data_IF_323765627225
#
_entry.id   IF_323765627225
#
_cell.length_a   1.000
_cell.length_b   1.000
_cell.length_c   1.000
_cell.angle_alpha   90.00
_cell.angle_beta   90.00
_cell.angle_gamma   90.00
#
_symmetry.space_group_name_H-M   'P 1'
#
loop_
_entity.id
_entity.type
_entity.pdbx_description
1 polymer ?
#
# COMPACT_ATOMS: atom_id res chain seq x y z
N UNK A 1 -32.14 -31.50 15.45
CA UNK A 1 -30.97 -32.40 14.65
C UNK A 1 -30.84 -34.08 15.10
N UNK A 2 -31.38 -34.20 16.11
CA UNK A 2 -31.71 -35.57 16.50
C UNK A 2 -33.65 -35.64 16.88
N UNK A 3 -33.82 -36.85 16.61
CA UNK A 3 -35.19 -37.03 16.94
C UNK A 3 -35.34 -37.90 18.39
N UNK A 4 -34.22 -38.32 18.59
CA UNK A 4 -33.89 -39.05 19.88
C UNK A 4 -32.77 -39.22 20.20
N UNK A 5 -32.29 -38.76 21.71
CA UNK A 5 -31.07 -39.71 22.17
C UNK A 5 -31.02 -40.13 23.32
N UNK A 6 -30.78 -41.84 23.53
CA UNK A 6 -30.43 -42.40 24.38
C UNK A 6 -29.09 -42.52 24.86
N UNK A 7 -29.32 -42.51 26.05
CA UNK A 7 -28.11 -42.80 26.60
C UNK A 7 -27.69 -43.25 27.87
N UNK A 8 -26.97 -44.38 27.80
CA UNK A 8 -26.57 -46.11 28.63
C UNK A 8 -25.29 -46.06 28.93
N UNK A 9 -25.57 -45.33 30.50
CA UNK A 9 -23.85 -45.71 31.13
C UNK A 9 -23.48 -46.94 31.91
N UNK A 10 -22.77 -47.90 31.65
CA UNK A 10 -22.49 -48.71 32.48
C UNK A 10 -21.20 -48.55 33.18
N UNK A 11 -21.16 -48.39 34.31
CA UNK A 11 -20.21 -48.95 35.58
C UNK A 11 -19.14 -49.58 35.25
N UNK A 12 -18.05 -49.69 34.83
CA UNK A 12 -16.93 -51.15 34.56
C UNK A 12 -16.20 -51.25 36.12
N UNK A 13 -16.08 -52.61 36.05
CA UNK A 13 -15.42 -52.67 37.76
C UNK A 13 -13.88 -51.83 37.78
N UNK A 14 -13.48 -52.07 36.81
CA UNK A 14 -11.97 -50.94 36.64
C UNK A 14 -12.11 -49.46 37.42
N UNK A 15 -13.48 -48.85 37.60
CA UNK A 15 -13.76 -47.65 37.95
C UNK A 15 -13.99 -46.67 37.08
N UNK A 16 -14.13 -47.19 35.46
CA UNK A 16 -14.54 -46.48 34.40
C UNK A 16 -15.78 -46.61 33.70
N UNK A 17 -16.24 -45.62 32.97
CA UNK A 17 -17.85 -45.56 32.43
C UNK A 17 -17.99 -46.03 31.34
N UNK A 18 -18.44 -46.74 30.86
CA UNK A 18 -18.38 -46.96 29.64
C UNK A 18 -20.21 -46.43 29.23
N UNK A 19 -20.38 -45.69 28.30
CA UNK A 19 -21.48 -44.29 28.22
C UNK A 19 -21.63 -44.84 26.59
N UNK A 20 -22.90 -46.02 26.10
CA UNK A 20 -23.27 -45.60 24.59
C UNK A 20 -24.65 -44.74 24.75
N UNK A 21 -24.06 -44.11 23.72
CA UNK A 21 -24.97 -42.70 22.97
C UNK A 21 -25.39 -43.61 21.41
N UNK A 22 -27.09 -43.90 21.73
CA UNK A 22 -27.50 -44.28 20.87
C UNK A 22 -28.47 -42.60 20.52
N UNK A 23 -28.64 -42.65 18.87
CA UNK A 23 -29.18 -41.64 18.39
C UNK A 23 -30.41 -41.48 17.44
N UNK A 24 -31.35 -41.23 16.42
CA UNK A 24 -32.39 -41.40 15.62
C UNK A 24 -32.09 -39.90 15.01
N UNK A 25 -31.96 -40.08 13.32
CA UNK A 25 -31.50 -38.92 13.03
C UNK A 25 -32.70 -38.56 12.35
N UNK A 26 -33.15 -37.01 11.98
CA UNK A 26 -33.88 -36.24 11.51
C UNK A 26 -34.00 -36.75 10.23
N UNK A 27 -34.37 -37.15 9.25
CA UNK A 27 -34.05 -37.67 7.90
C UNK A 27 -35.59 -37.44 7.00
N UNK A 28 -34.94 -36.41 5.67
CA UNK A 28 -36.35 -36.00 4.85
C UNK A 28 -36.27 -36.64 3.78
N UNK A 29 -37.30 -36.26 2.79
CA UNK A 29 -37.34 -36.95 1.73
C UNK A 29 -36.56 -36.94 0.54
N UNK A 30 -35.77 -37.27 -0.51
CA UNK A 30 -34.55 -37.14 -1.58
C UNK A 30 -35.16 -35.55 -2.22
N UNK A 31 -33.77 -35.22 -2.39
CA UNK A 31 -33.96 -34.02 -3.21
C UNK A 31 -33.18 -33.78 -4.04
N UNK A 32 -33.46 -33.62 -5.50
CA UNK A 32 -32.49 -33.80 -6.85
C UNK A 32 -32.03 -32.10 -6.94
N UNK A 33 -32.86 -31.30 -6.65
CA UNK A 33 -32.23 -29.80 -6.92
C UNK A 33 -31.94 -29.26 -5.67
N UNK A 34 -30.57 -28.19 -6.29
CA UNK A 34 -29.72 -27.15 -5.18
C UNK A 34 -30.08 -26.15 -5.56
N UNK A 35 -30.53 -25.39 -4.83
CA UNK A 35 -30.74 -23.51 -4.91
C UNK A 35 -29.96 -23.11 -3.81
N UNK A 36 -29.13 -22.13 -4.16
CA UNK A 36 -28.36 -21.22 -3.30
C UNK A 36 -29.25 -19.85 -3.42
N UNK A 37 -29.32 -19.33 -2.15
CA UNK A 37 -29.79 -17.82 -2.80
C UNK A 37 -29.32 -16.66 -1.06
N UNK A 38 -28.80 -15.53 -1.46
CA UNK A 38 -28.43 -14.77 -1.20
C UNK A 38 -29.94 -13.58 0.15
N UNK A 39 -30.01 -14.30 0.69
CA UNK A 39 -30.88 -13.96 1.73
C UNK A 39 -30.44 -12.15 2.90
N UNK A 40 -29.05 -11.99 2.51
CA UNK A 40 -28.55 -10.95 3.19
C UNK A 40 -29.26 -9.50 2.64
N UNK A 41 -29.52 -8.65 3.88
CA UNK A 41 -30.40 -7.72 3.82
C UNK A 41 -31.83 -7.93 3.94
N UNK A 42 -32.12 -9.35 3.81
CA UNK A 42 -33.79 -9.29 4.13
C UNK A 42 -33.91 -9.74 5.53
N UNK A 43 -35.08 -9.36 5.84
CA UNK A 43 -35.78 -10.07 7.75
C UNK A 43 -35.88 -11.35 8.06
N UNK A 44 -35.53 -11.54 8.75
CA UNK A 44 -35.51 -13.12 8.81
C UNK A 44 -37.32 -13.32 9.53
N UNK A 45 -37.56 -14.22 8.79
CA UNK A 45 -39.28 -14.77 9.10
C UNK A 45 -39.05 -15.28 10.52
N UNK A 46 -39.39 -14.76 11.64
CA UNK A 46 -39.35 -15.48 12.82
C UNK A 46 -40.41 -15.99 12.78
N UNK A 47 -39.96 -18.02 13.24
CA UNK A 47 -41.34 -18.75 13.38
C UNK A 47 -41.88 -17.93 13.91
N UNK A 48 -43.68 -17.82 13.82
CA UNK A 48 -44.79 -17.49 14.37
C UNK A 48 -45.67 -19.32 14.91
N UNK A 49 -44.66 -19.17 16.42
CA UNK A 49 -45.77 -19.92 17.35
C UNK A 49 -46.80 -20.21 16.73
N UNK A 50 -47.45 -21.21 16.89
CA UNK A 50 -48.52 -22.17 16.17
C UNK A 50 -49.42 -22.34 17.79
N UNK A 51 -50.63 -21.17 17.43
CA UNK A 51 -51.57 -21.29 18.54
C UNK A 51 -52.08 -23.20 18.41
N UNK A 52 -51.95 -23.95 19.54
CA UNK A 52 -52.64 -25.43 20.00
C UNK A 52 -53.88 -25.14 19.50
N UNK A 53 -54.91 -24.52 20.20
CA UNK A 53 -56.34 -24.19 19.52
C UNK A 53 -56.66 -24.39 18.18
N UNK A 54 -55.44 -23.90 17.05
CA UNK A 54 -56.22 -24.05 15.85
C UNK A 54 -56.93 -25.05 15.39
N UNK A 55 -58.30 -24.83 14.80
CA UNK A 55 -58.37 -25.67 14.18
C UNK A 55 -57.65 -26.51 12.80
N UNK A 56 -58.28 -27.47 11.93
CA UNK A 56 -57.83 -28.18 10.70
C UNK A 56 -57.89 -27.06 9.61
N UNK A 57 -58.76 -26.53 9.30
CA UNK A 57 -58.73 -25.44 8.32
C UNK A 57 -57.98 -24.47 8.62
N UNK A 58 -57.41 -23.97 9.59
CA UNK A 58 -57.09 -22.65 9.54
C UNK A 58 -55.14 -23.11 9.66
N UNK A 59 -54.94 -24.27 10.49
CA UNK A 59 -53.24 -24.80 10.16
C UNK A 59 -53.06 -25.04 8.82
N UNK A 60 -54.64 -25.67 8.00
CA UNK A 60 -54.22 -25.63 6.35
C UNK A 60 -53.95 -24.47 5.57
N UNK A 61 -54.33 -23.28 6.22
CA UNK A 61 -54.56 -21.84 5.30
C UNK A 61 -52.72 -21.65 5.93
N UNK A 62 -52.90 -21.81 7.05
CA UNK A 62 -51.59 -20.96 7.54
C UNK A 62 -50.22 -21.99 6.68
N UNK A 63 -50.43 -23.35 6.49
CA UNK A 63 -49.07 -23.37 5.58
C UNK A 63 -49.27 -23.49 4.52
N UNK A 64 -50.45 -23.54 3.81
CA UNK A 64 -50.23 -22.75 2.19
C UNK A 64 -49.96 -21.00 2.03
N UNK A 65 -49.90 -19.82 3.30
CA UNK A 65 -49.51 -19.09 3.28
C UNK A 65 -48.15 -19.31 3.49
N UNK A 66 -47.52 -19.89 4.78
CA UNK A 66 -46.29 -19.90 5.06
C UNK A 66 -45.41 -19.99 3.12
N UNK A 67 -46.03 -21.14 2.85
CA UNK A 67 -45.44 -21.55 1.27
C UNK A 67 -45.44 -20.42 0.67
N UNK A 68 -46.39 -19.60 0.29
CA UNK A 68 -46.36 -18.49 -0.46
C UNK A 68 -45.31 -17.47 -0.32
N UNK A 69 -45.11 -17.14 1.39
CA UNK A 69 -44.56 -16.11 1.25
C UNK A 69 -43.02 -16.42 1.36
N UNK A 70 -42.70 -17.83 1.63
CA UNK A 70 -41.48 -18.53 1.32
C UNK A 70 -40.84 -18.81 0.08
N UNK A 71 -41.85 -18.85 -1.31
CA UNK A 71 -41.69 -18.79 -2.72
C UNK A 71 -41.42 -17.57 -3.15
N UNK A 72 -42.21 -16.54 -2.70
CA UNK A 72 -41.88 -15.03 -2.62
C UNK A 72 -40.66 -14.38 -1.87
N UNK A 73 -40.15 -15.34 -1.11
CA UNK A 73 -38.51 -14.70 -0.35
C UNK A 73 -37.75 -15.22 -1.77
N UNK A 74 -38.15 -16.85 -1.66
CA UNK A 74 -36.99 -16.88 -2.88
C UNK A 74 -37.07 -16.04 -3.95
N UNK A 75 -38.23 -15.80 -4.49
CA UNK A 75 -38.13 -15.41 -5.99
C UNK A 75 -37.72 -13.43 -5.24
N UNK A 76 -37.82 -13.02 -4.54
CA UNK A 76 -37.07 -11.67 -4.15
C UNK A 76 -35.49 -11.74 -3.78
N UNK A 77 -35.34 -12.79 -3.06
CA UNK A 77 -33.26 -13.18 -3.10
C UNK A 77 -32.90 -13.13 -4.27
N UNK A 78 -31.52 -12.55 -4.16
CA UNK A 78 -30.35 -12.35 -5.10
C UNK A 78 -30.07 -14.02 -5.41
N UNK A 79 -28.90 -13.88 -6.31
CA UNK A 79 -28.03 -15.03 -6.70
C UNK A 79 -27.20 -15.13 -6.04
N UNK A 80 -26.57 -15.98 -5.16
CA UNK A 80 -25.28 -15.91 -4.69
C UNK A 80 -24.40 -15.80 -5.61
N UNK A 81 -22.89 -15.12 -5.47
CA UNK A 81 -21.85 -15.94 -5.76
C UNK A 81 -21.26 -17.14 -5.53
N UNK A 82 -21.70 -18.18 -5.59
CA UNK A 82 -21.54 -19.60 -5.40
C UNK A 82 -21.18 -20.18 -6.80
N UNK A 83 -20.32 -20.19 -7.21
CA UNK A 83 -19.62 -20.81 -8.73
C UNK A 83 -20.23 -22.00 -8.59
N UNK A 84 -20.63 -22.70 -10.04
CA UNK A 84 -21.47 -23.55 -10.97
C UNK A 84 -21.03 -24.72 -10.28
N UNK A 85 -19.93 -24.67 -10.25
CA UNK A 85 -18.83 -25.87 -9.75
C UNK A 85 -19.20 -26.23 -8.56
N UNK A 86 -18.89 -25.61 -7.52
CA UNK A 86 -19.98 -25.92 -6.31
C UNK A 86 -21.01 -26.59 -5.93
N UNK A 87 -21.96 -25.83 -7.10
CA UNK A 87 -23.76 -26.23 -7.08
C UNK A 87 -23.28 -27.81 -7.62
N UNK A 88 -22.87 -28.28 -8.39
CA UNK A 88 -22.26 -29.30 -9.27
C UNK A 88 -22.08 -30.39 -8.05
N UNK A 89 -21.18 -30.48 -6.81
CA UNK A 89 -20.37 -30.91 -6.08
C UNK A 89 -21.83 -31.23 -5.16
N UNK A 90 -22.38 -30.61 -4.57
CA UNK A 90 -23.63 -30.14 -3.82
C UNK A 90 -24.59 -31.27 -4.24
N UNK A 91 -24.89 -31.25 -5.42
CA UNK A 91 -25.81 -32.09 -6.02
C UNK A 91 -25.25 -33.36 -6.39
N UNK A 92 -23.93 -33.93 -6.78
CA UNK A 92 -23.71 -34.80 -6.61
C UNK A 92 -23.83 -35.46 -4.73
N UNK A 93 -23.16 -34.75 -3.55
CA UNK A 93 -23.53 -35.24 -2.53
C UNK A 93 -24.83 -35.71 -2.07
N UNK A 94 -26.20 -35.15 -2.84
CA UNK A 94 -27.47 -35.11 -2.74
C UNK A 94 -27.86 -36.79 -3.34
N UNK A 95 -27.31 -36.78 -4.13
CA UNK A 95 -27.39 -38.27 -5.39
C UNK A 95 -27.00 -38.75 -4.69
N UNK A 96 -25.75 -39.07 -4.18
CA UNK A 96 -25.29 -40.17 -3.52
C UNK A 96 -25.65 -41.11 -2.26
N UNK A 97 -26.09 -39.75 -1.70
CA UNK A 97 -27.06 -40.74 -0.31
C UNK A 97 -28.54 -40.72 -0.51
N UNK A 98 -28.85 -40.62 -1.69
CA UNK A 98 -31.07 -40.95 -1.53
C UNK A 98 -31.50 -39.77 -0.71
N UNK A 99 -31.38 -40.06 0.49
CA UNK A 99 -32.15 -39.36 1.57
C UNK A 99 -31.36 -38.06 2.00
N UNK A 100 -31.93 -36.70 2.22
CA UNK A 100 -31.28 -35.65 3.38
C UNK A 100 -31.31 -35.79 4.90
N UNK A 101 -30.09 -36.30 4.88
CA UNK A 101 -29.81 -36.24 6.41
C UNK A 101 -29.61 -35.01 6.93
N UNK A 102 -29.40 -35.09 8.57
CA UNK A 102 -28.76 -33.26 9.10
C UNK A 102 -27.39 -33.51 8.92
N UNK A 103 -26.46 -34.62 8.74
CA UNK A 103 -25.43 -34.99 8.38
C UNK A 103 -25.03 -34.57 7.03
N UNK A 104 -26.06 -34.52 5.88
CA UNK A 104 -25.58 -34.27 4.84
C UNK A 104 -25.87 -32.57 4.68
N UNK A 105 -26.71 -32.01 5.01
CA UNK A 105 -26.97 -30.90 5.37
C UNK A 105 -25.81 -29.80 6.38
N UNK A 106 -25.14 -30.48 7.08
CA UNK A 106 -23.94 -30.24 7.70
C UNK A 106 -22.83 -30.14 7.02
N UNK A 107 -22.48 -31.16 6.21
CA UNK A 107 -21.53 -31.27 5.25
C UNK A 107 -21.41 -29.94 3.84
N UNK A 108 -23.01 -30.05 3.55
CA UNK A 108 -23.30 -29.16 2.66
C UNK A 108 -22.73 -27.39 2.88
N UNK A 109 -23.41 -27.06 4.41
CA UNK A 109 -22.99 -26.09 4.83
C UNK A 109 -21.27 -25.66 5.01
N UNK A 110 -20.95 -26.89 5.59
CA UNK A 110 -19.32 -26.46 5.62
C UNK A 110 -18.34 -26.86 4.39
N UNK A 111 -19.30 -27.53 3.13
CA UNK A 111 -18.48 -27.16 1.88
C UNK A 111 -18.88 -25.46 1.34
N UNK A 112 -19.62 -25.16 1.30
CA UNK A 112 -20.26 -23.92 0.69
C UNK A 112 -19.61 -23.06 1.65
N UNK A 113 -19.60 -22.88 3.09
CA UNK A 113 -18.85 -22.04 4.00
C UNK A 113 -17.64 -21.80 3.43
N UNK A 114 -16.55 -22.70 3.51
CA UNK A 114 -15.18 -23.10 3.60
C UNK A 114 -14.91 -22.51 1.84
N UNK A 115 -15.75 -22.57 0.79
CA UNK A 115 -15.61 -22.13 -0.28
C UNK A 115 -15.70 -20.40 -0.28
N UNK A 116 -16.70 -19.75 0.49
CA UNK A 116 -16.35 -18.58 0.76
C UNK A 116 -15.22 -18.06 1.21
N UNK A 117 -15.09 -19.22 2.61
CA UNK A 117 -13.47 -18.39 3.32
C UNK A 117 -12.50 -18.79 2.35
N UNK A 118 -11.94 -19.47 1.96
CA UNK A 118 -11.07 -19.49 1.05
C UNK A 118 -10.99 -18.87 -0.15
N UNK A 119 -12.28 -18.12 -0.77
CA UNK A 119 -11.69 -17.04 -1.62
C UNK A 119 -11.93 -15.68 -0.77
N UNK A 120 -11.86 -15.67 0.23
CA UNK A 120 -12.11 -14.10 1.52
C UNK A 120 -13.41 -13.69 2.04
N UNK A 121 -14.24 -14.00 1.28
CA UNK A 121 -15.73 -13.26 1.98
C UNK A 121 -15.64 -14.39 3.77
N UNK A 122 -14.91 -13.36 4.38
CA UNK A 122 -14.79 -13.89 5.58
C UNK A 122 -16.08 -13.93 6.87
N UNK A 123 -16.98 -13.08 5.76
CA UNK A 123 -18.65 -12.88 7.03
C UNK A 123 -19.85 -13.17 5.87
N UNK A 124 -18.89 -14.50 5.08
CA UNK A 124 -20.39 -15.34 4.41
C UNK A 124 -20.71 -16.15 5.49
N UNK A 125 -21.92 -16.64 5.72
CA UNK A 125 -22.56 -17.23 6.82
C UNK A 125 -23.86 -18.26 6.09
N UNK A 126 -23.74 -19.68 6.17
CA UNK A 126 -24.92 -20.22 5.55
C UNK A 126 -26.11 -20.10 6.94
N UNK A 127 -27.12 -19.31 6.77
CA UNK A 127 -27.82 -19.55 8.03
C UNK A 127 -29.36 -19.97 7.86
N UNK A 128 -29.74 -20.79 6.88
CA UNK A 128 -31.01 -21.15 6.74
C UNK A 128 -31.30 -22.79 6.06
N UNK A 129 -31.57 -23.62 6.05
CA UNK A 129 -31.59 -24.62 4.34
C UNK A 129 -33.08 -24.54 4.76
N UNK A 130 -34.04 -24.24 3.50
CA UNK A 130 -35.32 -23.86 3.53
C UNK A 130 -35.94 -24.88 2.97
N UNK A 131 -37.25 -25.14 3.09
CA UNK A 131 -38.66 -26.42 3.03
C UNK A 131 -37.77 -27.72 2.31
N UNK A 132 -37.50 -28.02 3.39
CA UNK A 132 -36.45 -29.80 2.94
C UNK A 132 -37.56 -30.68 3.32
N UNK A 133 -38.92 -30.34 3.01
CA UNK A 133 -40.41 -31.19 2.36
C UNK A 133 -40.27 -31.45 1.21
N UNK A 134 -39.39 -30.98 0.29
CA UNK A 134 -40.11 -30.57 -0.97
C UNK A 134 -38.44 -31.32 -1.48
N UNK A 135 -38.26 -31.59 -3.12
CA UNK A 135 -37.81 -32.74 -3.98
C UNK A 135 -36.22 -31.09 -4.30
N UNK A 136 -36.57 -30.02 -3.34
CA UNK A 136 -35.75 -29.27 -3.99
C UNK A 136 -34.76 -29.02 -1.99
N UNK A 137 -33.38 -28.71 -2.11
CA UNK A 137 -33.16 -28.08 -1.13
C UNK A 137 -32.18 -26.87 -1.38
N UNK A 138 -33.34 -25.59 -0.73
CA UNK A 138 -32.41 -24.41 -0.98
C UNK A 138 -31.92 -23.70 0.51
N UNK A 139 -30.67 -23.30 -0.16
CA UNK A 139 -29.30 -22.95 0.73
C UNK A 139 -29.41 -21.31 0.96
N UNK A 140 -30.09 -21.02 2.43
CA UNK A 140 -30.25 -19.35 2.76
C UNK A 140 -28.26 -18.84 3.02
N UNK A 141 -27.78 -18.09 2.53
CA UNK A 141 -26.81 -17.64 2.83
C UNK A 141 -26.72 -15.90 2.68
N UNK A 142 -26.10 -15.39 3.39
CA UNK A 142 -25.55 -14.47 3.98
C UNK A 142 -24.37 -14.11 3.65
N UNK A 143 -24.32 -13.42 2.78
CA UNK A 143 -23.12 -13.13 2.39
C UNK A 143 -22.19 -11.89 2.95
N UNK A 144 -22.53 -10.80 2.88
CA UNK A 144 -22.49 -10.19 4.15
C UNK A 144 -22.31 -8.76 3.13
N UNK A 145 -23.45 -7.95 2.54
CA UNK A 145 -23.34 -6.66 2.00
C UNK A 145 -22.74 -5.31 3.15
N UNK A 146 -22.00 -4.87 2.36
CA UNK A 146 -21.84 -3.60 2.93
C UNK A 146 -22.63 -2.50 2.93
N UNK A 147 -23.17 -2.16 3.96
CA UNK A 147 -23.78 -0.94 4.03
C UNK A 147 -23.49 0.01 3.72
N UNK A 148 -22.64 0.31 5.16
CA UNK A 148 -21.96 1.38 5.63
C UNK A 148 -20.76 1.51 5.29
N UNK A 149 -19.46 2.18 5.56
CA UNK A 149 -18.29 2.72 5.40
C UNK A 149 -18.19 3.76 6.01
N UNK A 150 -17.10 3.84 7.38
CA UNK A 150 -17.19 4.34 8.52
C UNK A 150 -15.55 4.87 8.40
N UNK A 151 -14.91 5.86 8.79
CA UNK A 151 -13.50 6.26 8.94
C UNK A 151 -13.27 6.85 10.18
N UNK A 152 -12.93 6.62 11.42
CA UNK A 152 -13.13 7.49 12.67
C UNK A 152 -11.43 7.61 12.19
N UNK A 153 -10.99 8.45 13.02
CA UNK A 153 -9.65 9.23 14.08
C UNK A 153 -9.60 8.73 15.08
N UNK A 154 -8.82 8.13 15.68
CA UNK A 154 -8.57 7.78 17.27
C UNK A 154 -7.14 8.51 17.46
N UNK A 155 -7.22 9.12 18.42
CA UNK A 155 -6.13 9.40 19.27
C UNK A 155 -4.98 8.83 19.85
N UNK A 156 -4.13 8.61 20.75
CA UNK A 156 -3.51 7.78 21.68
C UNK A 156 -3.67 7.03 22.64
N UNK A 157 -4.83 7.51 23.30
CA UNK A 157 -5.55 6.80 23.97
C UNK A 157 -6.76 5.89 23.70
N UNK A 158 -7.26 6.03 22.10
CA UNK A 158 -7.85 4.90 21.55
C UNK A 158 -9.13 5.97 21.55
N UNK A 159 -9.42 6.95 22.08
CA UNK A 159 -10.47 7.93 22.16
C UNK A 159 -11.38 8.51 20.55
N UNK A 160 -12.59 8.49 19.92
CA UNK A 160 -12.34 9.03 18.44
C UNK A 160 -12.54 10.30 18.86
N UNK A 161 -11.71 11.08 17.86
CA UNK A 161 -11.38 12.62 17.37
C UNK A 161 -11.70 12.99 15.96
N UNK A 162 -11.52 14.54 16.09
CA UNK A 162 -11.56 15.00 14.85
C UNK A 162 -10.32 14.82 14.32
N UNK A 163 -10.18 14.20 13.04
CA UNK A 163 -8.35 14.04 12.68
C UNK A 163 -7.81 15.39 11.64
N UNK A 164 -6.71 15.67 11.66
CA UNK A 164 -6.22 16.18 11.15
C UNK A 164 -6.19 16.27 9.22
N UNK A 165 -6.28 15.44 9.05
CA UNK A 165 -6.08 14.79 7.47
C UNK A 165 -7.74 14.68 6.80
N UNK A 166 -7.82 15.68 5.47
CA UNK A 166 -9.02 15.38 5.45
C UNK A 166 -9.73 14.08 4.48
N UNK A 167 -10.73 13.80 4.77
CA UNK A 167 -11.62 12.25 4.76
C UNK A 167 -11.27 12.00 3.23
N UNK A 168 -11.43 13.06 1.98
CA UNK A 168 -11.36 12.51 0.73
C UNK A 168 -10.33 12.04 0.48
N UNK A 169 -8.63 12.46 1.09
CA UNK A 169 -7.44 11.59 0.96
C UNK A 169 -7.41 10.37 1.24
N UNK A 170 -8.21 9.78 2.57
CA UNK A 170 -8.18 8.34 2.80
C UNK A 170 -9.34 7.46 1.83
N UNK A 171 -10.32 8.40 1.60
CA UNK A 171 -11.39 7.63 0.77
C UNK A 171 -10.97 7.20 -0.84
N UNK A 172 -9.58 8.31 -1.14
CA UNK A 172 -9.68 7.87 -2.61
C UNK A 172 -8.71 6.83 -2.96
N UNK A 173 -7.89 6.03 -1.42
CA UNK A 173 -7.08 5.28 -1.30
C UNK A 173 -7.69 3.97 -1.05
N UNK A 174 -9.17 3.96 -0.99
CA UNK A 174 -9.82 2.77 -0.42
C UNK A 174 -10.24 2.04 -2.12
N UNK A 175 -10.25 0.85 -2.39
CA UNK A 175 -10.56 0.02 -3.17
C UNK A 175 -12.05 0.28 -3.52
N UNK A 176 -12.80 -0.25 -4.84
CA UNK A 176 -14.12 0.21 -5.38
C UNK A 176 -14.92 -0.95 -4.68
N UNK A 177 -14.04 -2.16 -3.88
CA UNK A 177 -15.16 -3.52 -3.38
C UNK A 177 -15.31 -3.15 -2.24
N UNK A 178 -14.77 -1.79 -1.31
CA UNK A 178 -14.93 -1.36 0.22
C UNK A 178 -16.22 -0.46 -0.23
N UNK A 179 -16.61 0.06 -1.39
CA UNK A 179 -18.00 0.89 -1.38
C UNK A 179 -19.27 -0.25 -1.20
N UNK A 180 -20.23 1.25 -0.30
CA UNK A 180 -21.56 0.58 -0.33
C UNK A 180 -22.24 -0.45 -1.09
N UNK A 181 -22.71 -1.56 -1.05
CA UNK A 181 -23.76 -2.25 -2.23
C UNK A 181 -22.65 -3.49 -2.62
N UNK A 182 -21.43 -3.14 -2.18
CA UNK A 182 -20.76 -5.05 -2.35
C UNK A 182 -20.59 -5.65 -1.17
N UNK A 183 -20.44 -7.25 -1.64
CA UNK A 183 -19.96 -7.99 -0.89
C UNK A 183 -18.42 -7.57 0.12
N UNK A 184 -18.41 -7.61 1.19
CA UNK A 184 -17.10 -7.55 2.03
C UNK A 184 -15.82 -8.96 1.67
N UNK A 185 -15.23 -8.56 1.32
CA UNK A 185 -13.83 -9.82 0.54
C UNK A 185 -12.70 -8.68 1.97
N UNK A 186 -12.06 -9.60 2.60
CA UNK A 186 -10.71 -9.55 3.10
C UNK A 186 -9.63 -9.28 2.69
N UNK A 187 -9.56 -9.61 1.34
CA UNK A 187 -8.19 -9.48 0.36
C UNK A 187 -8.27 -7.37 -0.02
N UNK A 188 -9.88 -7.36 0.06
CA UNK A 188 -9.83 -5.50 -0.46
C UNK A 188 -9.51 -4.99 1.04
N UNK A 189 -10.24 -5.78 2.09
CA UNK A 189 -9.70 -5.01 3.24
C UNK A 189 -8.18 -4.76 3.41
N UNK A 190 -7.30 -5.87 2.98
CA UNK A 190 -5.91 -5.90 3.39
C UNK A 190 -5.43 -5.05 2.17
N UNK A 191 -5.92 -4.97 0.73
CA UNK A 191 -5.45 -3.85 -0.03
C UNK A 191 -5.74 -2.52 0.40
N UNK A 192 -6.93 -2.45 1.09
CA UNK A 192 -7.48 -1.15 1.78
C UNK A 192 -5.96 -0.69 2.87
N UNK A 193 -5.85 -1.48 3.60
CA UNK A 193 -4.58 -1.32 4.44
C UNK A 193 -3.88 -0.74 3.99
N UNK A 194 -3.06 -1.39 3.15
CA UNK A 194 -1.84 -1.62 2.10
C UNK A 194 -1.26 0.34 1.33
N UNK A 195 -3.02 0.42 1.00
CA UNK A 195 -2.58 1.30 0.28
C UNK A 195 -3.22 2.69 0.98
N UNK A 196 -3.96 2.49 2.15
CA UNK A 196 -3.69 3.65 3.43
C UNK A 196 -1.97 4.23 4.30
N UNK A 197 -1.65 2.44 4.45
CA UNK A 197 -0.23 2.62 4.72
C UNK A 197 0.72 3.48 3.96
N UNK A 198 0.63 3.19 2.66
CA UNK A 198 1.46 4.01 1.75
C UNK A 198 1.39 5.72 1.88
N UNK A 199 0.40 5.78 2.44
CA UNK A 199 -0.12 7.51 2.59
C UNK A 199 1.70 7.24 3.78
N UNK A 200 2.19 6.91 4.72
CA UNK A 200 2.92 7.01 5.69
C UNK A 200 2.23 8.63 6.55
N UNK A 201 0.91 8.62 6.75
CA UNK A 201 0.15 9.42 7.41
C UNK A 201 -0.02 8.88 9.02
N UNK A 202 -0.24 7.61 9.13
CA UNK A 202 -0.81 6.61 10.23
C UNK A 202 -0.11 5.96 10.87
N UNK A 203 0.54 5.82 12.55
CA UNK A 203 0.86 5.23 13.13
C UNK A 203 0.38 3.64 13.04
N UNK A 204 -1.11 3.97 13.42
CA UNK A 204 -1.96 2.42 13.50
C UNK A 204 -2.69 2.52 12.58
N UNK A 205 -3.44 1.57 11.84
CA UNK A 205 -4.25 1.73 11.17
C UNK A 205 -5.64 -0.32 11.44
N UNK A 206 -6.81 0.19 11.34
CA UNK A 206 -7.45 -1.19 11.41
C UNK A 206 -8.84 -1.03 10.94
N UNK A 207 -8.92 -2.10 9.69
CA UNK A 207 -10.05 -2.65 9.19
C UNK A 207 -10.84 -3.79 9.97
N UNK A 208 -12.15 -3.05 10.54
CA UNK A 208 -13.07 -3.67 11.77
C UNK A 208 -14.37 -4.23 10.62
N UNK A 209 -14.71 -5.46 9.97
CA UNK A 209 -16.15 -5.29 9.49
C UNK A 209 -16.77 -5.60 10.85
N UNK A 210 -18.06 -4.53 11.38
CA UNK A 210 -18.90 -4.75 12.05
C UNK A 210 -20.08 -5.30 11.50
N UNK A 211 -21.27 -6.51 12.19
CA UNK A 211 -22.67 -6.34 12.25
C UNK A 211 -23.56 -5.34 12.12
N UNK A 212 -24.06 -5.08 11.04
CA UNK A 212 -25.69 -3.46 11.06
C UNK A 212 -26.11 -3.98 11.77
N UNK A 213 -26.58 -3.37 13.04
CA UNK A 213 -27.77 -3.63 14.02
C UNK A 213 -28.86 -3.15 13.50
N UNK A 214 -28.83 -1.92 12.48
CA UNK A 214 -30.06 -1.75 11.86
C UNK A 214 -30.78 -2.29 10.11
N UNK A 215 -29.87 -3.24 10.00
CA UNK A 215 -30.03 -4.21 8.32
C UNK A 215 -29.39 -5.61 8.61
N UNK A 216 -30.15 -6.69 9.37
CA UNK A 216 -29.80 -8.05 9.39
C UNK A 216 -29.32 -8.33 8.54
N UNK A 217 -28.18 -8.96 7.94
CA UNK A 217 -26.88 -9.52 7.51
C UNK A 217 -26.24 -8.36 6.81
N UNK A 218 -26.11 -7.29 6.99
CA UNK A 218 -25.53 -5.92 6.51
C UNK A 218 -24.40 -6.10 7.25
N UNK A 219 -23.43 -5.60 6.59
CA UNK A 219 -22.10 -5.01 7.61
C UNK A 219 -21.52 -3.68 7.17
N UNK A 220 -21.50 -2.95 8.71
CA UNK A 220 -20.43 -1.91 8.91
C UNK A 220 -18.95 -1.59 8.57
N UNK A 221 -18.26 -1.55 7.69
CA UNK A 221 -16.82 -1.28 7.55
C UNK A 221 -16.06 -0.22 8.11
N UNK A 222 -15.82 -0.36 9.56
CA UNK A 222 -14.86 0.31 10.27
C UNK A 222 -13.66 0.41 10.32
N UNK A 223 -13.04 1.69 9.57
CA UNK A 223 -12.08 2.45 9.40
C UNK A 223 -11.44 2.69 10.44
N UNK A 224 -10.47 2.49 11.51
CA UNK A 224 -9.75 3.29 12.29
C UNK A 224 -8.64 3.41 12.16
N UNK A 225 -8.36 5.15 12.35
CA UNK A 225 -7.13 5.53 11.88
C UNK A 225 -6.59 6.66 12.74
N UNK A 226 -5.17 5.98 13.60
CA UNK A 226 -4.51 6.88 14.40
C UNK A 226 -3.14 7.47 13.92
N UNK A 227 -3.52 8.73 14.00
CA UNK A 227 -2.74 9.94 13.00
C UNK A 227 -1.13 9.68 13.30
N UNK A 228 0.02 9.92 12.77
CA UNK A 228 1.25 9.91 13.47
C UNK A 228 1.48 11.46 13.41
N UNK A 229 2.30 11.73 14.27
CA UNK A 229 2.71 12.84 14.92
C UNK A 229 3.62 13.55 13.50
N UNK A 230 2.93 14.84 12.95
CA UNK A 230 3.29 15.66 11.85
C UNK A 230 4.39 16.21 11.80
N UNK A 231 5.29 16.47 13.27
CA UNK A 231 6.38 16.73 13.12
C UNK A 231 7.54 16.15 13.67
N UNK A 232 8.32 15.78 12.62
CA UNK A 232 9.47 15.64 13.40
C UNK A 232 10.54 16.14 13.05
N UNK A 233 12.04 15.79 14.23
CA UNK A 233 12.89 16.51 13.76
C UNK A 233 13.95 15.15 13.94
N UNK A 234 14.96 15.22 12.76
CA UNK A 234 16.02 14.31 12.93
C UNK A 234 17.77 14.55 12.81
N UNK A 235 18.44 14.04 14.07
CA UNK A 235 19.76 14.63 13.92
C UNK A 235 20.91 13.43 14.14
N UNK A 236 21.62 13.17 12.79
CA UNK A 236 22.29 12.59 12.56
C UNK A 236 23.84 13.38 12.68
N UNK A 237 24.38 12.48 13.46
CA UNK A 237 26.18 12.64 13.56
C UNK A 237 26.98 11.61 13.15
N UNK A 238 27.76 11.91 11.91
CA UNK A 238 28.67 11.80 11.59
C UNK A 238 30.16 11.52 12.12
N UNK A 239 31.09 10.70 11.58
CA UNK A 239 32.90 11.14 12.26
C UNK A 239 33.50 10.59 11.61
N UNK A 240 34.44 11.63 10.72
CA UNK A 240 35.16 11.21 9.61
C UNK A 240 36.47 11.67 9.85
N UNK A 241 37.66 10.52 9.49
CA UNK A 241 38.99 10.41 10.05
C UNK A 241 39.42 10.67 8.48
N UNK A 242 40.36 11.49 8.29
CA UNK A 242 40.87 11.98 6.92
C UNK A 242 42.94 11.78 7.23
N UNK A 243 43.22 10.71 6.64
CA UNK A 243 44.51 10.92 7.01
C UNK A 243 45.55 11.96 6.56
N UNK A 244 46.37 12.57 7.42
CA UNK A 244 47.22 13.58 7.12
C UNK A 244 48.13 13.20 5.87
N UNK A 245 48.91 14.05 5.51
CA UNK A 245 50.03 14.33 4.55
C UNK A 245 50.88 12.87 4.79
N UNK A 246 51.39 12.44 6.21
CA UNK A 246 51.89 11.26 6.14
C UNK A 246 51.21 9.86 6.08
N UNK A 247 50.20 9.93 6.09
CA UNK A 247 49.10 8.61 5.87
C UNK A 247 48.78 8.30 7.80
N UNK A 248 49.11 8.59 8.61
CA UNK A 248 48.88 8.70 9.83
C UNK A 248 48.06 9.52 10.84
N UNK A 249 46.91 8.90 11.19
CA UNK A 249 45.69 9.87 11.76
C UNK A 249 46.12 11.02 12.66
N UNK A 250 46.23 11.86 12.81
CA UNK A 250 46.37 13.27 14.00
C UNK A 250 45.12 13.71 14.47
N UNK A 251 45.46 14.67 15.85
CA UNK A 251 43.81 15.04 16.22
C UNK A 251 43.22 15.76 15.79
N UNK A 252 44.16 16.07 14.60
CA UNK A 252 43.33 17.11 13.67
C UNK A 252 42.67 16.56 12.21
N UNK A 253 42.88 15.17 11.92
CA UNK A 253 42.06 14.26 11.21
C UNK A 253 40.62 14.25 11.43
N UNK A 254 40.00 14.20 12.89
CA UNK A 254 39.16 13.98 13.26
C UNK A 254 37.88 15.46 12.70
N UNK A 255 37.27 14.60 12.07
CA UNK A 255 36.35 15.68 11.25
C UNK A 255 34.69 15.30 11.80
N UNK A 256 34.19 16.20 12.90
CA UNK A 256 32.62 15.65 13.16
C UNK A 256 32.23 16.23 12.19
N UNK A 257 31.24 15.49 11.73
CA UNK A 257 30.07 15.60 10.39
C UNK A 257 28.70 16.04 11.01
N UNK A 258 27.69 16.06 10.72
CA UNK A 258 26.18 15.82 10.50
C UNK A 258 25.20 16.19 10.08
N UNK A 259 23.96 15.88 9.99
CA UNK A 259 22.65 15.88 9.41
C UNK A 259 21.96 16.58 10.12
N UNK A 260 21.36 17.98 10.10
CA UNK A 260 20.09 18.23 10.92
C UNK A 260 18.96 18.55 9.93
N UNK A 261 17.88 17.10 10.05
CA UNK A 261 16.55 16.91 8.89
C UNK A 261 15.09 17.70 9.64
N UNK A 262 14.48 18.32 9.40
CA UNK A 262 13.07 18.88 10.31
C UNK A 262 12.03 18.10 9.08
N UNK A 263 11.00 17.22 9.26
CA UNK A 263 9.99 17.25 8.47
C UNK A 263 8.79 17.81 8.78
N UNK A 264 7.80 18.36 8.22
CA UNK A 264 6.35 18.67 8.46
C UNK A 264 5.33 18.01 7.79
N UNK A 265 5.06 16.74 8.21
CA UNK A 265 3.93 16.37 7.15
C UNK A 265 2.45 16.64 7.22
N UNK A 266 1.65 16.36 5.91
CA UNK A 266 0.18 16.44 6.42
C UNK A 266 -0.91 18.17 6.37
N UNK A 267 0.52 18.93 5.38
CA UNK A 267 0.09 20.50 5.83
C UNK A 267 -1.84 20.29 4.98
N UNK A 268 -2.13 21.06 6.04
CA UNK A 268 -3.84 21.46 5.75
C UNK A 268 -4.40 20.18 5.66
N UNK A 269 -4.12 18.80 5.86
CA UNK A 269 -4.81 17.64 5.65
C UNK A 269 -4.74 17.06 4.75
N UNK A 270 -3.79 17.09 3.88
CA UNK A 270 -3.84 17.49 1.89
C UNK A 270 -2.59 16.30 1.75
N UNK A 271 -2.35 15.82 2.97
CA UNK A 271 -0.98 14.98 2.38
C UNK A 271 0.51 15.59 2.18
N UNK A 272 0.11 16.84 2.38
CA UNK A 272 1.37 17.69 1.83
C UNK A 272 3.05 17.64 2.64
N UNK A 273 3.64 17.67 2.06
CA UNK A 273 5.19 18.16 3.04
C UNK A 273 5.85 18.69 2.79
N UNK A 274 6.47 19.27 4.25
CA UNK A 274 7.70 20.30 3.84
C UNK A 274 8.87 19.22 4.54
N UNK A 275 9.71 18.92 4.08
CA UNK A 275 11.42 18.10 4.33
C UNK A 275 12.15 19.61 4.41
N UNK A 276 12.85 20.02 5.33
CA UNK A 276 14.50 20.64 5.32
C UNK A 276 15.49 19.72 6.11
N UNK A 277 16.94 19.96 5.50
CA UNK A 277 17.94 19.17 5.51
C UNK A 277 18.76 20.10 5.31
N UNK A 278 20.03 19.89 6.51
CA UNK A 278 21.03 21.08 6.68
C UNK A 278 22.31 19.57 7.22
N UNK A 279 23.40 19.93 5.88
CA UNK A 279 24.27 18.71 6.20
C UNK A 279 25.02 19.05 6.19
N UNK A 280 26.59 19.39 7.07
CA UNK A 280 27.97 19.70 7.20
C UNK A 280 29.26 18.51 7.78
N UNK A 281 29.98 18.20 6.84
CA UNK A 281 30.91 17.21 6.87
C UNK A 281 31.56 17.70 7.83
N UNK A 282 31.82 19.13 8.37
CA UNK A 282 33.04 19.63 9.37
C UNK A 282 32.44 20.63 10.01
N UNK A 283 31.96 20.47 11.50
CA UNK A 283 31.36 21.10 12.49
C UNK A 283 32.54 22.30 12.77
N UNK A 284 33.27 22.28 13.26
CA UNK A 284 34.65 22.93 13.06
C UNK A 284 34.34 23.97 12.18
N UNK A 285 34.61 24.27 10.94
CA UNK A 285 34.66 25.05 9.66
C UNK A 285 33.21 24.80 8.82
N UNK A 286 31.66 25.60 9.32
CA UNK A 286 30.78 25.08 8.75
C UNK A 286 30.56 25.89 7.64
N UNK A 287 31.58 26.78 7.29
CA UNK A 287 31.53 27.49 6.08
C UNK A 287 32.19 26.52 5.01
N UNK A 288 32.90 26.05 5.11
CA UNK A 288 33.54 25.25 3.89
C UNK A 288 32.67 24.47 3.24
N UNK A 289 31.99 23.48 4.11
CA UNK A 289 30.82 22.58 3.25
C UNK A 289 29.32 22.27 3.82
N UNK A 290 28.95 23.25 3.93
CA UNK A 290 26.93 23.62 4.21
C UNK A 290 26.36 23.20 3.17
N UNK A 291 25.91 22.37 2.89
CA UNK A 291 25.19 21.85 2.35
C UNK A 291 23.08 21.93 2.63
N UNK A 292 22.57 22.49 1.83
CA UNK A 292 20.91 22.92 2.61
C UNK A 292 19.70 22.08 1.02
N UNK A 293 19.18 21.54 1.87
CA UNK A 293 18.05 20.79 0.62
C UNK A 293 16.81 21.05 1.46
N UNK A 294 15.67 22.34 0.93
CA UNK A 294 14.52 22.38 1.08
C UNK A 294 13.67 22.12 0.34
N UNK A 295 12.22 21.44 0.32
CA UNK A 295 11.99 20.32 -0.37
C UNK A 295 10.05 20.29 -0.01
N UNK A 296 9.62 21.17 -0.87
CA UNK A 296 7.82 21.30 -0.63
C UNK A 296 7.31 19.98 -1.85
N UNK A 297 6.60 18.79 -0.60
CA UNK A 297 5.85 17.89 -2.04
C UNK A 297 4.10 17.77 -1.52
N UNK A 298 3.61 17.83 -2.75
CA UNK A 298 2.31 17.68 -2.90
C UNK A 298 2.00 16.82 -4.73
N UNK A 299 1.38 15.74 -3.37
CA UNK A 299 1.12 14.88 -4.01
C UNK A 299 -0.34 14.95 -4.96
N UNK A 300 -1.04 15.43 -4.57
CA UNK A 300 -2.14 15.36 -5.56
C UNK A 300 -2.97 16.90 -6.15
N UNK A 301 -1.91 17.70 -7.01
CA UNK A 301 -1.67 18.78 -7.29
C UNK A 301 -3.07 19.17 -8.00
N UNK A 302 -3.81 18.47 -8.90
CA UNK A 302 -4.89 18.54 -9.51
C UNK A 302 -6.54 18.28 -8.52
N UNK A 303 -6.04 18.56 -7.33
CA UNK A 303 -6.96 17.87 -6.38
C UNK A 303 -7.34 16.68 -6.24
N UNK A 304 -7.82 16.09 -4.67
CA UNK A 304 -8.41 14.99 -4.16
C UNK A 304 -9.51 13.97 -4.82
N UNK A 305 -10.21 15.20 -5.38
CA UNK A 305 -11.11 14.23 -6.57
C UNK A 305 -10.63 13.42 -7.70
N UNK A 306 -9.30 14.12 -8.42
CA UNK A 306 -9.03 13.86 -9.85
C UNK A 306 -8.45 12.44 -9.49
N UNK A 307 -8.75 11.82 -10.60
CA UNK A 307 -8.25 10.03 -10.52
C UNK A 307 -6.96 9.84 -11.24
N UNK A 308 -6.50 10.98 -11.66
CA UNK A 308 -4.93 11.79 -12.24
C UNK A 308 -4.19 11.70 -10.85
N UNK A 309 -3.11 11.21 -10.76
CA UNK A 309 -2.02 10.93 -9.77
C UNK A 309 -0.56 11.73 -10.11
N UNK A 310 -0.67 13.50 -9.92
CA UNK A 310 -0.06 14.47 -10.07
C UNK A 310 0.44 15.04 -9.00
N UNK A 311 2.15 14.58 -8.73
CA UNK A 311 2.45 15.06 -7.63
C UNK A 311 3.68 16.17 -8.03
N UNK A 312 3.17 17.48 -7.36
CA UNK A 312 4.07 18.88 -7.64
C UNK A 312 5.31 18.88 -6.77
N UNK A 313 6.46 18.41 -6.53
CA UNK A 313 7.53 18.42 -6.22
C UNK A 313 8.57 20.05 -6.32
N UNK A 314 8.42 21.08 -5.03
CA UNK A 314 9.62 22.12 -5.38
C UNK A 314 10.57 21.67 -4.62
N UNK A 315 11.98 21.95 -5.07
CA UNK A 315 13.14 21.90 -4.01
C UNK A 315 14.11 22.93 -4.27
N UNK A 316 14.28 23.90 -3.04
CA UNK A 316 15.52 24.72 -3.33
C UNK A 316 17.04 23.93 -2.20
N UNK A 317 17.94 23.89 -3.09
CA UNK A 317 19.36 23.32 -2.43
C UNK A 317 20.48 23.80 -2.90
N UNK A 318 21.31 24.10 -1.54
CA UNK A 318 22.78 23.88 -2.14
C UNK A 318 23.97 23.40 -1.98
N UNK A 319 24.16 22.76 -2.95
CA UNK A 319 25.84 21.39 -2.80
C UNK A 319 26.66 21.81 -3.07
N UNK A 320 27.63 21.69 -2.00
CA UNK A 320 29.35 21.30 -2.84
C UNK A 320 29.35 20.00 -3.19
N UNK A 321 30.58 19.87 -4.72
CA UNK A 321 30.85 18.95 -5.02
C UNK A 321 32.16 18.92 -5.64
N UNK A 322 33.18 18.17 -5.29
CA UNK A 322 34.38 18.13 -6.16
C UNK A 322 34.44 17.66 -7.61
N UNK A 323 34.71 18.48 -8.67
CA UNK A 323 35.31 18.23 -10.03
C UNK A 323 35.58 17.20 -10.48
N UNK A 324 34.91 15.96 -11.10
CA UNK A 324 35.77 15.04 -11.54
C UNK A 324 36.58 15.56 -12.99
N UNK A 325 36.25 16.24 -13.57
CA UNK A 325 37.11 16.97 -14.79
C UNK A 325 38.23 17.34 -14.35
N UNK A 326 38.53 18.12 -13.55
CA UNK A 326 39.79 19.19 -13.22
C UNK A 326 40.88 17.41 -12.73
N UNK A 327 41.49 17.01 -12.88
CA UNK A 327 42.60 15.89 -12.79
C UNK A 327 43.68 15.95 -13.47
N UNK A 328 44.74 15.52 -12.70
CA UNK A 328 45.89 15.73 -13.29
C UNK A 328 46.22 14.96 -14.68
N UNK A 329 46.67 15.45 -15.78
CA UNK A 329 47.16 14.43 -16.89
C UNK A 329 48.46 13.34 -16.80
N UNK A 330 48.50 12.97 -17.44
CA UNK A 330 49.78 11.75 -16.99
C UNK A 330 51.36 12.39 -17.06
N UNK A 331 51.98 11.44 -15.91
CA UNK A 331 52.98 12.41 -15.40
C UNK A 331 52.72 13.68 -14.53
N UNK A 332 51.63 13.97 -13.59
CA UNK A 332 50.94 14.82 -12.72
C UNK A 332 50.64 14.36 -11.79
N UNK A 333 51.04 14.37 -10.61
CA UNK A 333 50.28 13.56 -9.25
C UNK A 333 49.07 14.10 -8.64
N UNK A 334 49.54 15.40 -8.98
CA UNK A 334 48.47 15.98 -7.64
C UNK A 334 48.34 17.72 -8.67
N UNK A 335 46.88 17.45 -8.94
CA UNK A 335 46.29 18.95 -9.72
C UNK A 335 45.03 19.46 -8.65
N UNK A 336 45.46 21.10 -8.20
CA UNK A 336 44.44 21.36 -7.50
C UNK A 336 43.48 21.19 -7.47
N UNK A 337 42.23 20.53 -6.34
CA UNK A 337 41.10 20.45 -6.60
C UNK A 337 40.11 21.50 -7.07
N UNK A 338 38.66 21.65 -7.67
CA UNK A 338 37.89 22.57 -8.35
C UNK A 338 36.85 21.92 -7.65
N UNK A 339 36.11 22.75 -6.53
CA UNK A 339 35.19 22.32 -6.19
C UNK A 339 33.83 23.42 -6.77
N UNK A 340 32.72 22.48 -7.09
CA UNK A 340 31.61 23.08 -7.66
C UNK A 340 30.66 23.01 -6.91
N UNK A 341 29.99 24.46 -6.66
CA UNK A 341 28.66 24.68 -5.87
C UNK A 341 27.88 24.65 -6.33
N UNK A 342 26.43 24.18 -6.49
CA UNK A 342 25.49 24.48 -6.93
C UNK A 342 24.30 24.66 -6.21
N UNK A 343 23.85 26.28 -5.97
CA UNK A 343 22.89 26.68 -5.75
C UNK A 343 21.66 27.15 -6.75
N UNK A 344 20.00 26.27 -6.30
CA UNK A 344 19.32 26.50 -7.36
C UNK A 344 18.10 26.37 -6.84
N UNK A 345 16.62 26.26 -7.56
CA UNK A 345 15.56 26.17 -7.58
C UNK A 345 14.95 25.14 -8.10
N UNK A 346 14.49 23.79 -8.16
CA UNK A 346 13.96 22.68 -9.24
C UNK A 346 12.35 22.82 -8.54
N UNK A 347 11.37 22.98 -10.00
CA UNK A 347 9.91 22.53 -9.60
C UNK A 347 9.47 21.77 -10.63
N UNK A 348 9.33 19.91 -10.34
CA UNK A 348 9.13 19.43 -11.07
C UNK A 348 7.27 18.79 -10.84
N UNK A 349 6.55 18.12 -12.06
CA UNK A 349 5.67 17.19 -11.88
C UNK A 349 6.20 16.52 -12.11
N UNK A 350 5.46 15.41 -11.24
CA UNK A 350 5.81 13.44 -11.61
C UNK A 350 4.17 13.03 -11.91
N UNK A 351 3.80 12.59 -13.12
CA UNK A 351 2.44 11.68 -13.41
C UNK A 351 2.99 10.33 -13.23
N UNK A 352 2.49 9.26 -12.71
CA UNK A 352 2.24 8.34 -12.14
C UNK A 352 1.43 7.39 -13.27
N UNK A 353 1.80 6.90 -14.70
CA UNK A 353 0.89 6.25 -15.70
C UNK A 353 0.83 4.61 -15.37
N UNK A 354 1.55 4.01 -14.49
CA UNK A 354 1.00 2.56 -13.87
C UNK A 354 2.03 2.73 -12.31
N UNK A 355 2.09 1.63 -11.98
CA UNK A 355 2.94 1.62 -10.51
C UNK A 355 4.09 1.59 -11.08
N UNK A 356 4.36 0.65 -12.26
CA UNK A 356 5.61 0.47 -13.02
C UNK A 356 6.73 1.74 -13.82
N UNK A 357 5.60 2.61 -14.35
CA UNK A 357 5.84 3.66 -15.15
C UNK A 357 5.42 4.96 -14.65
N UNK A 358 6.47 6.19 -14.77
CA UNK A 358 6.46 7.52 -13.94
C UNK A 358 7.58 8.02 -15.20
N UNK A 359 7.01 9.62 -15.21
CA UNK A 359 7.35 10.62 -16.09
C UNK A 359 7.23 11.91 -14.99
N UNK A 360 8.29 11.99 -15.51
CA UNK A 360 8.87 13.65 -14.30
C UNK A 360 9.14 14.66 -15.07
N UNK A 361 8.63 15.88 -15.39
CA UNK A 361 8.94 17.25 -15.90
C UNK A 361 8.95 18.31 -15.24
N UNK A 362 9.88 18.89 -15.67
CA UNK A 362 10.11 20.21 -14.52
C UNK A 362 11.46 20.90 -15.12
N UNK A 363 11.13 22.39 -14.28
CA UNK A 363 11.74 23.30 -14.40
C UNK A 363 13.29 23.34 -13.35
N UNK A 364 14.42 23.51 -14.04
CA UNK A 364 15.45 23.37 -12.76
C UNK A 364 16.36 24.98 -13.36
N UNK A 365 16.60 25.78 -12.14
CA UNK A 365 17.00 26.96 -12.34
C UNK A 365 18.58 26.99 -11.36
N UNK A 366 19.57 26.89 -11.85
CA UNK A 366 20.96 26.73 -10.92
C UNK A 366 22.30 28.00 -11.16
N UNK A 367 22.69 28.72 -10.13
CA UNK A 367 24.03 29.18 -9.85
C UNK A 367 24.92 27.71 -9.62
N UNK A 368 26.08 28.07 -10.75
CA UNK A 368 27.13 27.01 -10.75
C UNK A 368 28.25 28.19 -10.34
N UNK A 369 29.08 27.78 -9.08
CA UNK A 369 30.28 28.64 -8.95
C UNK A 369 31.12 27.57 -8.71
N UNK A 370 32.55 27.91 -9.41
CA UNK A 370 33.66 26.86 -9.28
C UNK A 370 34.59 27.30 -8.44
N UNK A 371 34.83 26.89 -7.70
CA UNK A 371 36.03 27.17 -6.32
C UNK A 371 37.67 26.52 -6.09
N UNK A 372 38.63 27.30 -5.56
CA UNK A 372 39.51 26.61 -5.20
C UNK A 372 39.46 26.14 -4.00
N UNK A 373 40.79 25.56 -3.32
CA UNK A 373 41.18 25.07 -1.99
C UNK A 373 41.28 26.04 -1.19
N UNK A 374 41.19 27.33 -1.69
CA UNK A 374 41.39 28.62 -0.67
C UNK A 374 39.86 28.96 -0.58
N UNK A 375 38.62 28.30 -1.57
CA UNK A 375 37.23 28.74 -1.58
C UNK A 375 36.85 30.45 -1.97
N UNK A 376 38.12 30.82 -2.95
CA UNK A 376 38.06 31.84 -3.74
C UNK A 376 37.66 31.16 -5.37
N UNK A 377 36.52 32.10 -6.05
CA UNK A 377 36.20 31.79 -6.89
C UNK A 377 37.56 31.60 -8.26
N UNK A 378 37.62 30.84 -8.76
CA UNK A 378 38.33 30.33 -9.65
C UNK A 378 37.25 29.92 -11.18
N UNK A 379 38.47 31.03 -12.01
CA UNK A 379 37.71 31.24 -13.28
C UNK A 379 38.27 30.35 -14.51
N UNK A 380 39.30 29.82 -14.25
CA UNK A 380 40.25 29.10 -14.44
C UNK A 380 40.92 28.19 -13.89
N UNK A 381 41.11 26.89 -14.79
CA UNK A 381 41.88 26.06 -14.28
C UNK A 381 43.19 25.97 -13.99
N UNK A 382 43.97 24.98 -13.38
CA UNK A 382 45.49 25.15 -13.12
C UNK A 382 46.19 24.60 -14.14
N UNK A 383 47.19 25.00 -15.20
CA UNK A 383 48.15 24.23 -15.47
C UNK A 383 49.66 24.35 -15.20
N UNK A 384 50.18 23.02 -15.39
CA UNK A 384 51.30 22.86 -14.78
C UNK A 384 52.62 23.54 -15.89
N UNK A 385 53.12 24.73 -15.86
CA UNK A 385 54.31 24.72 -16.74
C UNK A 385 55.32 23.64 -16.92
N UNK A 386 56.11 24.20 -18.31
CA UNK A 386 56.99 23.28 -18.92
C UNK A 386 58.23 23.25 -17.43
N UNK A 387 58.43 24.62 -16.54
CA UNK A 387 59.08 24.86 -15.86
C UNK A 387 59.04 24.18 -14.31
N UNK A 388 57.73 23.68 -14.26
CA UNK A 388 57.56 22.91 -12.72
C UNK A 388 56.50 23.93 -12.09
N UNK A 389 56.08 24.89 -12.80
CA UNK A 389 55.62 26.16 -11.75
C UNK A 389 54.20 25.60 -12.44
N UNK A 390 52.93 26.14 -11.52
CA UNK A 390 50.98 25.98 -11.50
C UNK A 390 51.53 27.56 -12.11
N UNK A 391 50.49 27.68 -13.27
CA UNK A 391 49.80 28.80 -13.98
C UNK A 391 48.42 28.83 -13.74
N UNK A 392 47.53 29.89 -13.57
CA UNK A 392 45.80 29.50 -13.47
C UNK A 392 45.44 30.25 -14.68
N UNK A 393 46.59 29.77 -15.64
CA UNK A 393 45.89 30.12 -17.49
C UNK A 393 45.01 28.61 -17.79
N UNK A 394 44.33 28.23 -17.34
CA UNK A 394 44.00 26.67 -18.20
C UNK A 394 42.74 26.96 -18.65
N UNK A 395 42.04 25.64 -18.78
CA UNK A 395 40.61 25.85 -19.31
C UNK A 395 39.82 26.17 -18.53
N UNK A 396 38.63 27.34 -19.06
CA UNK A 396 38.00 27.74 -18.35
C UNK A 396 37.29 26.90 -17.23
N UNK A 397 36.90 26.92 -16.35
CA UNK A 397 35.58 26.35 -15.08
C UNK A 397 34.16 26.24 -15.75
N UNK A 398 33.92 27.56 -15.93
CA UNK A 398 32.40 28.00 -16.37
C UNK A 398 32.60 28.21 -18.12
N UNK A 399 30.94 27.73 -18.41
CA UNK A 399 30.27 28.75 -19.65
C UNK A 399 31.25 29.85 -19.70
N UNK A 400 30.71 30.93 -18.94
CA UNK A 400 31.24 32.19 -19.13
C UNK A 400 32.85 32.84 -18.79
N UNK A 401 33.95 31.73 -18.07
CA UNK A 401 34.87 31.70 -18.36
C UNK A 401 34.92 32.56 -17.15
N UNK A 402 34.16 33.22 -16.13
CA UNK A 402 33.84 33.78 -14.95
C UNK A 402 34.12 33.05 -13.66
N UNK A 403 34.07 31.69 -13.75
CA UNK A 403 34.29 31.22 -12.83
C UNK A 403 32.21 31.22 -11.98
N UNK A 404 31.38 31.97 -12.37
CA UNK A 404 29.92 31.44 -11.86
C UNK A 404 29.19 31.91 -13.31
N UNK A 405 28.29 30.83 -13.19
CA UNK A 405 27.44 30.84 -14.57
C UNK A 405 25.64 30.57 -13.89
N UNK A 406 24.96 30.96 -14.40
CA UNK A 406 23.45 30.72 -13.94
C UNK A 406 22.81 30.22 -15.17
N UNK A 407 21.88 29.42 -15.21
CA UNK A 407 20.94 28.38 -15.88
C UNK A 407 19.96 28.02 -15.50
N UNK A 408 18.78 28.32 -16.66
CA UNK A 408 17.52 27.47 -16.55
C UNK A 408 17.70 26.62 -17.43
N UNK A 409 17.09 25.41 -17.27
CA UNK A 409 16.83 24.57 -18.16
C UNK A 409 15.28 23.22 -17.98
N UNK A 410 15.03 22.27 -19.00
CA UNK A 410 13.98 22.05 -18.68
C UNK A 410 14.29 20.41 -18.33
N UNK A 411 13.80 19.67 -17.72
CA UNK A 411 14.10 18.57 -17.50
C UNK A 411 13.03 17.26 -17.53
N UNK A 412 13.41 16.35 -18.23
CA UNK A 412 12.32 15.12 -18.41
C UNK A 412 12.91 14.22 -18.26
N UNK A 413 12.32 13.42 -17.75
CA UNK A 413 12.94 12.18 -16.93
C UNK A 413 11.20 10.73 -16.92
N UNK A 414 11.81 10.06 -17.83
CA UNK A 414 10.91 8.98 -17.98
C UNK A 414 11.52 7.80 -17.37
N UNK A 415 10.89 6.88 -16.09
CA UNK A 415 11.50 5.66 -15.35
C UNK A 415 10.03 4.89 -15.87
N UNK A 416 10.76 3.81 -16.18
CA UNK A 416 10.20 1.95 -16.60
C UNK A 416 10.80 1.27 -15.42
N UNK A 417 10.07 0.80 -14.24
CA UNK A 417 10.53 -0.55 -13.36
C UNK A 417 9.56 -1.52 -12.96
N UNK A 418 10.10 -2.58 -13.26
CA UNK A 418 9.26 -3.80 -13.37
C UNK A 418 10.36 -5.01 -12.58
N UNK A 419 11.53 -4.72 -11.82
CA UNK A 419 11.85 -5.01 -10.56
C UNK A 419 10.97 -5.70 -9.77
N UNK A 420 11.11 -6.62 -9.53
CA UNK A 420 10.38 -7.90 -8.42
C UNK A 420 11.44 -8.65 -7.22
N UNK A 421 11.25 -8.81 -6.41
CA UNK A 421 11.71 -9.49 -5.67
C UNK A 421 11.36 -10.89 -5.52
N UNK A 422 12.23 -11.81 -5.70
CA UNK A 422 12.08 -13.46 -5.38
C UNK A 422 13.33 -13.94 -4.68
N UNK A 423 12.58 -14.65 -3.40
CA UNK A 423 13.34 -14.75 -2.73
C UNK A 423 14.56 -14.23 -2.12
N UNK A 424 14.80 -12.90 -2.15
CA UNK A 424 14.93 -11.40 -1.94
C UNK A 424 16.50 -11.24 -3.15
N UNK A 425 16.15 -12.07 -4.03
CA UNK A 425 17.11 -11.43 -5.03
C UNK A 425 15.81 -10.47 -6.26
N UNK A 426 17.26 -9.30 -6.44
CA UNK A 426 16.09 -8.62 -7.19
C UNK A 426 16.05 -9.03 -8.77
N UNK A 427 14.95 -9.13 -9.46
CA UNK A 427 14.96 -9.81 -10.92
C UNK A 427 13.78 -8.95 -11.87
N UNK A 428 14.34 -8.64 -12.84
CA UNK A 428 13.43 -7.79 -13.71
C UNK A 428 14.18 -6.82 -14.73
N UNK A 429 13.69 -5.48 -15.13
CA UNK A 429 14.66 -4.29 -15.81
C UNK A 429 14.22 -3.43 -15.45
N UNK A 430 14.85 -2.13 -15.15
CA UNK A 430 14.73 -1.17 -14.52
C UNK A 430 15.34 -0.09 -15.91
N UNK A 431 14.73 0.94 -16.46
CA UNK A 431 14.70 1.63 -17.68
C UNK A 431 14.62 3.58 -17.43
N UNK A 432 15.71 4.02 -17.24
CA UNK A 432 15.59 5.49 -17.05
C UNK A 432 15.98 6.06 -18.25
N UNK A 433 15.08 7.21 -18.58
CA UNK A 433 15.76 8.05 -19.56
C UNK A 433 15.50 9.59 -19.63
N UNK A 434 16.65 10.32 -18.74
CA UNK A 434 16.91 11.51 -18.45
C UNK A 434 16.91 13.00 -19.74
N UNK A 435 16.25 13.99 -20.32
CA UNK A 435 16.63 14.65 -20.98
C UNK A 435 16.78 16.23 -20.01
N UNK A 436 17.52 16.81 -19.97
CA UNK A 436 17.86 18.37 -20.02
C UNK A 436 18.04 18.97 -21.25
N UNK A 437 16.71 19.97 -21.01
CA UNK A 437 17.01 21.09 -22.66
C UNK A 437 17.26 22.63 -22.25
N UNK A 438 18.48 22.48 -22.28
CA UNK A 438 19.40 24.53 -21.63
C UNK A 438 18.45 25.16 -22.57
N UNK A 439 17.57 26.33 -21.75
CA UNK A 439 16.72 27.43 -22.48
C UNK A 439 17.47 28.46 -22.76
N UNK A 440 18.58 28.67 -23.05
CA UNK A 440 19.65 29.79 -23.38
C UNK A 440 19.18 30.90 -22.03
N UNK A 441 18.68 30.75 -20.77
CA UNK A 441 18.36 31.60 -20.26
C UNK A 441 19.26 31.54 -19.06
N UNK A 442 20.27 32.72 -18.97
CA UNK A 442 21.35 32.91 -17.57
C UNK A 442 22.87 33.35 -18.58
N UNK A 443 23.81 33.10 -17.89
CA UNK A 443 25.29 33.42 -18.32
C UNK A 443 25.55 33.07 -19.84
N UNK A 444 25.78 34.14 -20.54
CA UNK A 444 26.52 33.63 -22.25
C UNK A 444 25.71 32.54 -22.71
N UNK A 445 24.15 32.78 -22.70
CA UNK A 445 23.01 31.62 -23.29
C UNK A 445 23.41 30.28 -23.21
N UNK A 446 23.08 29.41 -22.17
CA UNK A 446 23.60 28.55 -21.85
C UNK A 446 22.79 27.64 -22.26
N UNK A 447 23.22 27.20 -23.96
CA UNK A 447 22.16 26.34 -24.59
C UNK A 447 22.90 25.15 -24.77
N UNK A 448 22.07 24.04 -24.20
CA UNK A 448 22.61 22.56 -24.34
C UNK A 448 21.63 21.71 -24.61
N UNK A 449 22.20 20.54 -24.27
CA UNK A 449 21.42 19.22 -24.78
C UNK A 449 21.94 18.26 -24.14
N UNK A 450 21.49 17.81 -23.08
CA UNK A 450 22.10 16.44 -22.26
C UNK A 450 21.07 15.25 -22.46
N UNK A 451 21.26 14.18 -22.85
CA UNK A 451 20.77 13.14 -22.53
C UNK A 451 21.11 12.03 -21.99
N UNK A 452 20.74 11.33 -21.00
CA UNK A 452 21.14 10.08 -20.12
C UNK A 452 20.04 9.24 -20.40
N UNK A 453 20.38 7.68 -20.95
CA UNK A 453 19.93 6.63 -20.58
C UNK A 453 20.72 5.19 -20.03
N UNK A 454 19.86 4.90 -19.22
CA UNK A 454 20.58 3.99 -18.02
C UNK A 454 19.05 3.15 -17.95
N UNK A 455 20.03 1.58 -18.46
CA UNK A 455 19.52 0.72 -18.65
C UNK A 455 19.99 -0.67 -17.24
N UNK A 456 19.10 -0.83 -16.85
CA UNK A 456 19.62 -2.46 -15.82
C UNK A 456 18.57 -3.28 -15.62
N UNK A 457 19.43 -4.96 -16.06
CA UNK A 457 18.88 -5.72 -16.04
C UNK A 457 19.45 -7.02 -15.36
N UNK A 458 18.21 -7.80 -14.28
CA UNK A 458 18.86 -8.08 -13.45
C UNK A 458 17.47 -10.31 -14.21
N UNK A 459 18.92 -10.66 -14.54
CA UNK A 459 18.74 -12.24 -15.23
C UNK A 459 18.49 -12.72 -14.25
N UNK A 460 17.59 -13.73 -13.39
CA UNK A 460 17.33 -14.92 -13.07
C UNK A 460 18.15 -16.03 -13.85
N UNK A 461 19.69 -16.21 -12.82
CA UNK A 461 19.93 -17.68 -13.97
C UNK A 461 20.07 -18.74 -13.08
N UNK A 462 19.19 -18.89 -11.79
CA UNK A 462 18.70 -20.23 -11.60
C UNK A 462 17.02 -20.01 -11.26
N UNK A 463 16.07 -21.16 -12.26
CA UNK A 463 14.90 -21.29 -11.46
C UNK A 463 14.29 -21.57 -10.20
N UNK A 464 14.16 -20.59 -8.95
CA UNK A 464 13.52 -20.47 -8.11
C UNK A 464 12.22 -20.37 -8.10
N UNK A 465 11.44 -21.82 -7.75
CA UNK A 465 10.00 -21.65 -6.96
C UNK A 465 9.79 -20.34 -6.12
N UNK A 466 8.96 -19.66 -6.93
CA UNK A 466 7.98 -18.30 -5.92
C UNK A 466 8.27 -18.98 -5.05
N UNK A 467 8.64 -18.87 -3.35
CA UNK A 467 8.09 -19.07 -1.91
C UNK A 467 7.05 -18.81 -1.81
N UNK A 468 6.29 -19.67 -1.81
CA UNK A 468 4.56 -19.24 -1.36
C UNK A 468 4.93 -18.20 0.06
N UNK A 469 4.70 -17.37 0.24
CA UNK A 469 4.59 -15.96 1.32
C UNK A 469 4.05 -16.78 2.41
N UNK A 470 5.55 -17.10 3.64
CA UNK A 470 5.40 -17.56 4.45
C UNK A 470 4.97 -16.18 5.10
N UNK A 471 4.00 -15.98 5.34
CA UNK A 471 3.98 -14.79 6.40
C UNK A 471 4.60 -15.23 7.93
N UNK A 472 5.42 -14.77 8.22
CA UNK A 472 5.87 -14.58 9.05
C UNK A 472 5.06 -13.41 10.11
N UNK A 473 4.81 -13.37 11.42
CA UNK A 473 3.99 -13.55 12.53
C UNK A 473 4.57 -12.19 12.50
#
# INVERSE_FOLDING_TARGET
>A
MFEKVDMEGKTNPDGTLALTISFTESTWQSADRFRCINVGLMAQSKPIEMDPDMTDKEKLEYYKNQEKDYKRRIERARPCLLPMQVHREVLQMLREQGKVSARLLQKIRDRVQKWYHDEGYACAQVVNFGNLNTKEVVCEVVEGDITQLVIQFQDKLGNVVEGNTQLPVVRRELPRQLRQGNVFNIEAGKQALRNINSLALFSNIEVNPRPDEKNEGGIVVEIKLKELDQKSAEVSTEWNIVPGRGGRPTLASFQPGGTVSFEHRNLKGLNRSILGSLTTSNYLNPQDDLAFKLEYVHPYLDGVYNPRNRTFRASCFNSRKLSPVFTGGPGVDEVPPIWVDRAGVKANITENFTRQSKFTYGLVMEEITTRDESSHISANGQRVLPSGGICADGPPTTLSGTGVDRMAFLQANITRDNTKFLNGAIVGERNVFQVDQGLGIGSKFPFFNRHQLTLTRFLQLRQVEEGAARSRD
#
